data_IF_015076376979
#
_entry.id   IF_015076376979
#
_cell.length_a   1.000
_cell.length_b   1.000
_cell.length_c   1.000
_cell.angle_alpha   90.00
_cell.angle_beta   90.00
_cell.angle_gamma   90.00
#
_symmetry.space_group_name_H-M   'P 1'
#
loop_
_entity.id
_entity.type
_entity.pdbx_description
1 polymer ?
#
# COMPACT_ATOMS: atom_id res chain seq x y z
N UNK A 1 1.76 37.35 61.67
CA UNK A 1 2.26 36.48 60.62
C UNK A 1 1.52 36.32 59.64
N UNK A 2 0.69 37.20 58.92
CA UNK A 2 -0.50 36.97 58.08
C UNK A 2 -0.61 37.20 56.97
N UNK A 3 0.24 38.53 56.68
CA UNK A 3 0.87 38.99 55.34
C UNK A 3 0.95 37.71 54.69
N UNK A 4 1.85 36.72 55.07
CA UNK A 4 2.53 35.56 53.77
C UNK A 4 1.10 34.74 53.32
N UNK A 5 0.59 34.00 54.01
CA UNK A 5 -0.12 33.45 53.84
C UNK A 5 -1.24 34.21 52.42
N UNK A 6 -1.82 35.49 52.93
CA UNK A 6 -2.41 36.02 51.94
C UNK A 6 -1.89 36.47 50.18
N UNK A 7 -0.70 36.37 50.24
CA UNK A 7 0.31 36.59 49.22
C UNK A 7 0.26 35.35 48.47
N UNK A 8 0.52 34.27 49.42
CA UNK A 8 0.89 32.51 48.56
C UNK A 8 -0.67 32.50 48.02
N UNK A 9 -1.51 32.54 48.87
CA UNK A 9 -2.87 32.09 48.45
C UNK A 9 -3.37 32.70 46.87
N UNK A 10 -3.19 33.93 46.74
CA UNK A 10 -3.55 34.74 45.82
C UNK A 10 -2.34 34.35 44.52
N UNK A 11 -0.70 34.00 44.75
CA UNK A 11 0.20 33.61 43.82
C UNK A 11 -0.48 31.98 43.32
N UNK A 12 -1.15 31.31 44.41
CA UNK A 12 -1.36 29.84 43.82
C UNK A 12 -3.08 30.24 42.82
N UNK A 13 -3.69 30.90 43.20
CA UNK A 13 -4.78 31.16 42.56
C UNK A 13 -4.49 31.31 40.82
N UNK A 14 -3.64 32.53 40.95
CA UNK A 14 -3.16 32.99 39.35
C UNK A 14 -2.55 31.70 39.16
N UNK A 15 -1.43 31.31 39.48
CA UNK A 15 -0.79 29.74 39.19
C UNK A 15 -1.70 28.64 38.63
N UNK A 16 -2.83 28.32 39.02
CA UNK A 16 -3.57 27.59 38.95
C UNK A 16 -4.51 28.32 37.48
N UNK A 17 -4.97 29.17 37.61
CA UNK A 17 -5.23 29.89 36.33
C UNK A 17 -4.70 29.56 34.89
N UNK A 18 -3.48 29.95 35.30
CA UNK A 18 -2.07 30.47 34.12
C UNK A 18 -1.87 28.68 33.61
N UNK A 19 -1.43 27.62 34.63
CA UNK A 19 -1.31 26.38 34.38
C UNK A 19 -2.63 25.42 33.86
N UNK A 20 -4.03 26.42 34.29
CA UNK A 20 -5.32 25.52 33.33
C UNK A 20 -5.06 25.89 31.62
N UNK A 21 -4.98 27.31 31.22
CA UNK A 21 -4.86 28.09 30.61
C UNK A 21 -4.26 27.31 29.37
N UNK A 22 -2.51 26.89 29.81
CA UNK A 22 -1.71 26.13 29.37
C UNK A 22 -1.98 24.77 29.04
N UNK A 23 -2.34 24.14 29.76
CA UNK A 23 -2.51 22.69 29.96
C UNK A 23 -3.95 22.55 29.25
N UNK A 24 -4.80 23.61 29.01
CA UNK A 24 -5.89 23.60 27.76
C UNK A 24 -5.00 23.98 26.48
N UNK A 25 -4.27 25.36 26.22
CA UNK A 25 -3.47 24.88 24.86
C UNK A 25 -2.47 24.13 24.71
N UNK A 26 -1.52 23.28 25.16
CA UNK A 26 -1.00 22.15 25.39
C UNK A 26 -1.83 20.74 24.93
N UNK A 27 -3.30 20.69 25.33
CA UNK A 27 -4.13 19.27 25.05
C UNK A 27 -4.75 19.84 23.44
N UNK A 28 -4.81 21.30 23.17
CA UNK A 28 -5.25 22.09 21.68
C UNK A 28 -4.27 21.24 21.09
N UNK A 29 -2.75 21.23 21.22
CA UNK A 29 -1.69 21.58 20.64
C UNK A 29 -1.51 20.04 20.10
N UNK A 30 -1.46 19.35 21.14
CA UNK A 30 -1.43 17.75 21.01
C UNK A 30 -2.35 17.20 20.55
N UNK A 31 -3.64 17.41 20.54
CA UNK A 31 -4.45 16.91 19.40
C UNK A 31 -4.63 17.18 17.67
N UNK A 32 -4.26 18.27 17.48
CA UNK A 32 -3.86 19.03 16.45
C UNK A 32 -2.79 17.99 16.11
N UNK A 33 -1.41 17.91 16.48
CA UNK A 33 -0.44 17.07 16.07
C UNK A 33 -1.07 15.57 15.92
N UNK A 34 -1.80 15.03 17.16
CA UNK A 34 -2.35 13.86 16.38
C UNK A 34 -3.08 13.84 15.73
N UNK A 35 -3.97 14.57 14.66
CA UNK A 35 -4.42 15.07 13.98
C UNK A 35 -3.55 14.80 12.44
N UNK A 36 -2.56 15.43 12.41
CA UNK A 36 -2.04 15.73 11.59
C UNK A 36 -0.83 14.53 11.75
N UNK A 37 -0.67 13.32 12.21
CA UNK A 37 0.14 12.37 12.38
C UNK A 37 -1.18 11.49 11.40
N UNK A 38 -1.81 11.30 11.98
CA UNK A 38 -3.02 10.57 11.71
C UNK A 38 -3.22 10.88 10.03
N UNK A 39 -3.76 12.17 9.26
CA UNK A 39 -3.22 12.55 7.85
C UNK A 39 -2.20 12.07 7.42
N UNK A 40 -0.64 12.20 7.88
CA UNK A 40 -0.10 12.25 7.25
C UNK A 40 0.54 10.38 7.00
N UNK A 41 -0.29 9.99 7.94
CA UNK A 41 0.00 8.31 8.35
C UNK A 41 -0.78 7.69 6.76
N UNK A 42 -2.04 8.31 6.91
CA UNK A 42 -3.18 7.76 5.99
C UNK A 42 -2.55 8.18 4.69
N UNK A 43 -1.98 9.37 4.89
CA UNK A 43 -2.33 9.90 3.46
C UNK A 43 -0.40 9.01 2.61
N UNK A 44 0.47 8.60 3.41
CA UNK A 44 1.59 7.92 3.14
C UNK A 44 0.88 6.29 2.81
N UNK A 45 -0.37 5.56 3.64
CA UNK A 45 -1.09 4.69 3.02
C UNK A 45 -1.69 4.73 1.66
N UNK A 46 -2.43 6.01 1.83
CA UNK A 46 -2.62 5.78 0.36
C UNK A 46 -1.61 6.60 -0.70
N UNK A 47 -0.38 6.79 -0.82
CA UNK A 47 0.43 7.34 -1.56
C UNK A 47 1.13 5.41 -2.31
N UNK A 48 1.16 4.70 -1.64
CA UNK A 48 1.83 3.44 -1.32
C UNK A 48 0.93 2.26 -2.23
N UNK A 49 -0.68 2.68 -2.02
CA UNK A 49 -1.62 2.21 -2.82
C UNK A 49 -1.66 1.82 -4.30
N UNK A 50 -1.48 3.53 -4.37
CA UNK A 50 -1.38 3.93 -5.84
C UNK A 50 -0.38 3.83 -6.15
N UNK A 51 0.85 3.76 -5.90
CA UNK A 51 2.06 3.06 -6.59
C UNK A 51 2.10 1.52 -6.69
N UNK A 52 1.50 0.84 -6.00
CA UNK A 52 1.35 -0.34 -6.25
C UNK A 52 0.05 -0.55 -7.51
N UNK A 53 -0.83 0.34 -7.38
CA UNK A 53 -2.48 0.04 -8.71
C UNK A 53 -1.22 0.29 -9.70
N UNK A 54 -0.43 1.67 -9.84
CA UNK A 54 0.39 1.86 -10.94
C UNK A 54 1.23 1.00 -11.82
N UNK A 55 1.55 0.12 -11.33
CA UNK A 55 2.99 -1.48 -11.14
C UNK A 55 1.94 -2.45 -11.41
N UNK A 56 1.03 -2.97 -10.67
CA UNK A 56 -0.02 -3.43 -11.46
C UNK A 56 -0.57 -3.50 -12.04
N UNK A 57 -0.84 -1.94 -12.84
CA UNK A 57 -1.44 -1.43 -14.17
C UNK A 57 -0.64 -1.80 -15.10
N UNK A 58 1.18 -1.41 -15.15
CA UNK A 58 2.11 -1.29 -16.08
C UNK A 58 2.14 -3.18 -16.39
N UNK A 59 2.26 -4.09 -15.34
CA UNK A 59 2.60 -5.15 -15.75
C UNK A 59 1.02 -5.79 -16.14
N UNK A 60 0.13 -5.79 -16.19
CA UNK A 60 -1.07 -6.42 -16.51
C UNK A 60 -0.91 -5.56 -18.67
N UNK A 61 -0.41 -4.79 -18.39
CA UNK A 61 -0.29 -4.10 -19.46
C UNK A 61 0.75 -4.36 -20.84
N UNK A 62 1.99 -5.34 -20.28
CA UNK A 62 3.36 -6.15 -20.98
C UNK A 62 2.73 -7.50 -20.80
N UNK A 63 1.99 -7.59 -20.12
CA UNK A 63 1.20 -9.25 -20.18
C UNK A 63 -0.07 -9.57 -21.09
N UNK A 64 -0.77 -8.43 -21.57
CA UNK A 64 -2.24 -8.29 -22.45
C UNK A 64 -1.81 -9.35 -23.92
N UNK A 65 -0.40 -8.97 -24.19
CA UNK A 65 -0.38 -9.56 -25.59
C UNK A 65 -0.17 -11.30 -25.27
N UNK A 66 0.26 -12.09 -24.56
CA UNK A 66 0.23 -12.96 -24.38
C UNK A 66 -1.12 -13.42 -24.29
N UNK A 67 -2.36 -13.17 -23.58
CA UNK A 67 -3.79 -13.41 -23.85
C UNK A 67 -4.35 -13.45 -25.07
N UNK A 68 -3.70 -13.11 -26.12
CA UNK A 68 -4.12 -13.20 -27.46
C UNK A 68 -3.54 -14.46 -27.76
N UNK A 69 -4.76 -15.48 -28.72
CA UNK A 69 -4.66 -16.76 -29.22
C UNK A 69 -3.67 -16.55 -30.37
N UNK A 70 -3.05 -16.23 -30.77
CA UNK A 70 -1.93 -16.37 -31.80
C UNK A 70 -0.31 -16.15 -31.59
N UNK A 71 -0.50 -17.55 -31.45
CA UNK A 71 1.43 -17.23 -30.96
C UNK A 71 2.57 -17.20 -31.81
N UNK A 72 2.52 -17.28 -33.02
CA UNK A 72 2.75 -16.09 -34.04
C UNK A 72 3.05 -14.94 -34.04
N UNK A 73 2.32 -14.39 -33.18
CA UNK A 73 2.57 -12.53 -33.24
C UNK A 73 3.32 -12.53 -31.86
N UNK A 74 3.95 -13.32 -31.22
CA UNK A 74 4.63 -13.29 -30.12
C UNK A 74 6.14 -13.58 -30.41
N UNK A 75 6.53 -13.56 -31.41
CA UNK A 75 8.21 -13.96 -32.17
C UNK A 75 8.57 -12.34 -32.00
N UNK A 76 9.59 -12.51 -31.76
CA UNK A 76 10.68 -11.24 -31.48
C UNK A 76 10.07 -10.37 -30.02
N UNK A 77 9.02 -10.64 -28.90
CA UNK A 77 9.02 -10.18 -28.25
C UNK A 77 9.83 -10.05 -27.01
N UNK A 78 10.08 -9.08 -26.48
CA UNK A 78 10.93 -9.26 -25.37
C UNK A 78 10.84 -9.77 -24.13
N UNK A 79 10.08 -10.80 -23.90
CA UNK A 79 9.64 -11.65 -22.71
C UNK A 79 10.33 -11.42 -21.48
N UNK A 80 11.82 -11.43 -21.61
CA UNK A 80 12.16 -10.94 -20.47
C UNK A 80 12.18 -9.40 -19.71
N UNK A 81 11.86 -8.70 -20.87
CA UNK A 81 11.59 -7.54 -20.54
C UNK A 81 10.11 -6.93 -19.46
N UNK A 82 9.47 -8.06 -20.46
CA UNK A 82 7.69 -8.12 -19.65
C UNK A 82 7.72 -8.80 -18.74
N UNK A 83 8.43 -9.59 -18.36
CA UNK A 83 9.16 -10.56 -16.90
C UNK A 83 9.42 -9.66 -15.88
N UNK A 84 10.07 -8.63 -16.01
CA UNK A 84 10.85 -7.71 -15.46
C UNK A 84 9.44 -6.81 -14.47
N UNK A 85 8.24 -6.39 -15.33
CA UNK A 85 7.24 -5.65 -15.09
C UNK A 85 6.51 -6.40 -14.23
N UNK A 86 6.23 -7.65 -14.42
CA UNK A 86 5.95 -8.30 -13.27
C UNK A 86 6.72 -8.86 -11.87
N UNK A 87 7.92 -8.59 -12.07
CA UNK A 87 8.84 -8.91 -10.56
C UNK A 87 9.25 -8.02 -10.15
N UNK A 88 8.65 -6.45 -10.68
CA UNK A 88 8.83 -5.24 -10.29
C UNK A 88 7.96 -4.95 -9.39
N UNK A 89 6.60 -5.41 -9.90
CA UNK A 89 5.20 -5.16 -9.33
C UNK A 89 5.48 -6.20 -7.70
N UNK A 90 5.48 -7.79 -7.95
CA UNK A 90 5.62 -8.61 -6.91
C UNK A 90 6.42 -8.46 -5.28
N UNK A 91 7.76 -7.87 -5.98
CA UNK A 91 8.56 -7.69 -5.07
C UNK A 91 7.65 -5.82 -4.30
N UNK A 92 7.36 -4.96 -5.14
CA UNK A 92 6.63 -4.24 -4.45
C UNK A 92 5.51 -4.41 -3.60
N UNK A 93 4.41 -5.28 -4.44
CA UNK A 93 3.92 -6.08 -3.33
C UNK A 93 3.92 -6.47 -1.86
N UNK A 94 5.21 -7.34 -2.07
CA UNK A 94 5.87 -8.52 -0.86
C UNK A 94 6.03 -6.94 0.29
N UNK A 95 6.34 -6.06 0.11
CA UNK A 95 7.09 -4.77 0.68
C UNK A 95 5.57 -4.47 1.36
N UNK A 96 4.87 -4.41 0.90
CA UNK A 96 3.11 -3.28 1.32
C UNK A 96 2.60 -5.05 1.62
N UNK A 97 3.17 -6.32 2.17
CA UNK A 97 2.09 -7.24 2.51
C UNK A 97 1.29 -7.36 3.65
N UNK A 98 1.83 -6.37 4.33
CA UNK A 98 0.87 -5.76 6.02
C UNK A 98 -0.46 -5.24 5.37
N UNK A 99 -0.35 -4.96 4.14
CA UNK A 99 -2.27 -4.39 3.52
C UNK A 99 -3.13 -5.41 3.91
N UNK A 100 -2.72 -6.95 3.62
CA UNK A 100 -3.49 -7.76 3.36
C UNK A 100 -3.23 -8.83 3.48
N UNK A 101 -2.70 -9.17 4.89
CA UNK A 101 -3.40 -9.54 6.16
C UNK A 101 -4.67 -10.26 6.36
N UNK A 102 -5.12 -11.39 6.51
CA UNK A 102 -6.04 -11.81 6.92
C UNK A 102 -6.01 -13.21 7.67
N UNK A 103 -6.99 -13.28 7.82
CA UNK A 103 -7.29 -14.50 9.42
C UNK A 103 -6.88 -15.92 8.42
N UNK A 104 -6.92 -16.14 6.71
CA UNK A 104 -6.61 -16.91 6.16
C UNK A 104 -5.91 -17.23 5.25
N UNK A 105 -4.79 -16.34 5.84
CA UNK A 105 -2.78 -15.96 5.11
C UNK A 105 -3.11 -14.60 4.64
N UNK A 106 -1.57 -14.28 4.28
CA UNK A 106 -1.23 -13.20 3.49
C UNK A 106 -1.58 -13.23 1.80
N UNK A 107 -2.74 -12.14 1.56
CA UNK A 107 -2.49 -12.73 -0.08
C UNK A 107 -1.71 -12.10 -0.90
N UNK A 108 -0.78 -11.41 -0.38
CA UNK A 108 -0.05 -10.91 -1.04
C UNK A 108 1.41 -11.80 -0.91
N UNK A 109 1.57 -12.37 0.08
CA UNK A 109 2.35 -13.57 0.08
C UNK A 109 2.10 -14.41 -1.07
N UNK A 110 0.98 -14.92 -1.03
CA UNK A 110 0.28 -16.05 -1.88
C UNK A 110 0.19 -15.69 -3.08
N UNK A 111 0.09 -14.70 -3.77
CA UNK A 111 0.10 -13.70 -5.39
C UNK A 111 1.63 -14.09 -5.55
N UNK A 112 2.77 -13.47 -4.77
CA UNK A 112 3.72 -13.32 -4.78
C UNK A 112 4.46 -14.84 -4.92
N UNK A 113 4.17 -15.84 -4.69
CA UNK A 113 4.62 -16.90 -4.37
C UNK A 113 3.92 -17.60 -6.02
N UNK A 114 2.87 -17.40 -5.97
CA UNK A 114 2.25 -17.44 -7.63
C UNK A 114 2.83 -17.17 -8.78
N UNK A 115 2.77 -16.07 -9.10
CA UNK A 115 3.46 -15.35 -10.44
C UNK A 115 5.39 -15.57 -9.78
N UNK A 116 5.57 -15.68 -8.90
CA UNK A 116 7.28 -16.17 -8.83
C UNK A 116 7.60 -17.34 -9.23
N UNK A 117 6.86 -18.06 -9.21
CA UNK A 117 6.98 -19.63 -9.72
C UNK A 117 6.51 -19.47 -11.27
N UNK A 118 5.62 -18.80 -11.62
CA UNK A 118 5.39 -18.68 -12.59
C UNK A 118 6.40 -17.68 -13.67
N UNK A 119 6.85 -16.82 -13.29
CA UNK A 119 8.26 -15.71 -13.93
C UNK A 119 8.98 -16.69 -14.82
N UNK A 120 9.57 -17.88 -13.22
CA UNK A 120 10.58 -18.78 -12.95
C UNK A 120 10.42 -19.23 -14.51
N UNK A 121 9.29 -20.18 -14.70
CA UNK A 121 9.14 -21.03 -15.99
C UNK A 121 9.00 -20.09 -17.29
N UNK A 122 8.45 -18.81 -17.23
CA UNK A 122 8.50 -17.68 -18.40
C UNK A 122 9.31 -17.30 -19.03
N UNK A 123 10.57 -17.32 -18.35
CA UNK A 123 11.92 -16.96 -18.38
C UNK A 123 12.65 -17.67 -18.95
N UNK A 124 12.07 -19.06 -18.94
CA UNK A 124 13.36 -20.09 -19.46
C UNK A 124 12.76 -21.20 -20.17
N UNK A 125 11.89 -20.28 -21.39
CA UNK A 125 10.57 -21.47 -22.20
C UNK A 125 10.76 -20.62 -23.38
N UNK A 126 11.30 -21.43 -24.68
CA UNK A 126 11.47 -20.73 -25.92
C UNK A 126 10.44 -21.42 -26.83
N UNK A 127 9.60 -21.98 -26.33
CA UNK A 127 8.23 -22.39 -26.65
C UNK A 127 7.30 -21.30 -26.68
N UNK A 128 6.89 -21.18 -28.11
CA UNK A 128 5.52 -19.55 -28.45
C UNK A 128 4.97 -20.02 -27.68
N UNK A 129 4.50 -21.13 -27.57
CA UNK A 129 2.81 -21.85 -26.77
C UNK A 129 2.85 -21.73 -25.87
N UNK A 130 4.33 -22.05 -24.68
CA UNK A 130 4.50 -22.08 -23.70
C UNK A 130 4.18 -21.03 -23.21
N UNK A 131 5.48 -20.14 -24.02
CA UNK A 131 5.02 -18.38 -23.29
C UNK A 131 3.80 -18.02 -23.44
N UNK A 132 2.74 -18.23 -24.37
CA UNK A 132 1.72 -17.76 -24.14
C UNK A 132 0.54 -18.37 -22.91
N UNK A 133 1.17 -19.44 -22.66
CA UNK A 133 0.46 -20.01 -21.62
C UNK A 133 0.73 -19.81 -20.09
N UNK A 134 2.06 -19.63 -20.08
CA UNK A 134 2.80 -19.26 -19.38
C UNK A 134 1.97 -17.39 -18.88
N UNK A 135 2.42 -16.67 -19.81
CA UNK A 135 2.12 -15.08 -19.96
C UNK A 135 0.62 -14.97 -19.22
N UNK A 136 0.07 -16.19 -20.58
CA UNK A 136 -1.79 -15.72 -19.31
C UNK A 136 -1.94 -16.29 -18.81
N UNK A 137 -1.43 -17.53 -17.88
CA UNK A 137 -1.54 -17.63 -16.57
C UNK A 137 -1.19 -16.07 -15.17
N UNK A 138 -0.09 -15.81 -15.77
CA UNK A 138 0.70 -14.84 -15.28
C UNK A 138 -0.25 -12.64 -15.15
N UNK A 139 -0.90 -13.36 -16.63
CA UNK A 139 -1.94 -12.17 -16.41
C UNK A 139 -3.36 -12.48 -15.65
N UNK A 140 -3.74 -13.60 -15.93
CA UNK A 140 -5.00 -13.50 -15.13
C UNK A 140 -4.95 -13.32 -13.86
N UNK A 141 -3.96 -14.29 -12.94
CA UNK A 141 -3.47 -13.46 -11.56
C UNK A 141 -3.23 -12.78 -11.60
N UNK A 142 -2.36 -11.65 -12.21
CA UNK A 142 -3.03 -10.08 -11.64
C UNK A 142 -4.30 -9.30 -11.88
N UNK A 143 -4.83 -9.73 -13.15
CA UNK A 143 -6.13 -9.59 -13.22
C UNK A 143 -7.18 -9.45 -12.44
N UNK A 144 -6.98 -11.16 -11.22
CA UNK A 144 -7.53 -11.37 -10.17
C UNK A 144 -7.51 -10.26 -9.35
N UNK A 145 -6.27 -10.58 -8.87
CA UNK A 145 -5.36 -9.09 -7.75
C UNK A 145 -6.42 -7.95 -7.79
N UNK A 146 -6.72 -7.27 -9.16
CA UNK A 146 -7.09 -5.76 -9.07
C UNK A 146 -8.16 -5.46 -8.59
N UNK A 147 -9.39 -6.40 -8.40
CA UNK A 147 -10.26 -5.90 -7.57
C UNK A 147 -10.27 -6.09 -5.86
N UNK A 148 -9.08 -7.09 -5.43
CA UNK A 148 -8.30 -7.11 -3.87
C UNK A 148 -7.36 -5.63 -3.75
N UNK A 149 -7.21 -5.14 -4.61
CA UNK A 149 -6.03 -3.97 -4.45
C UNK A 149 -7.09 -3.05 -4.67
N UNK A 150 -8.04 -2.89 -5.59
CA UNK A 150 -9.49 -1.57 -5.12
C UNK A 150 -9.36 -1.73 -3.74
N UNK A 151 -10.58 -2.40 -3.17
CA UNK A 151 -10.67 -2.98 -2.11
C UNK A 151 -10.37 -2.36 -0.99
N UNK A 152 -8.86 -2.52 -0.64
CA UNK A 152 -7.99 -1.93 -0.12
C UNK A 152 -7.71 -0.42 -0.16
N UNK A 153 -7.86 -0.07 -1.55
CA UNK A 153 -7.38 1.32 -1.49
C UNK A 153 -8.68 1.92 -1.08
N UNK A 154 -10.20 1.56 -1.45
CA UNK A 154 -11.40 2.28 -1.34
C UNK A 154 -11.30 2.13 0.51
N UNK A 155 -11.02 1.21 0.95
CA UNK A 155 -11.11 1.16 2.60
C UNK A 155 -10.35 2.31 3.22
N UNK A 156 -9.18 2.16 2.75
CA UNK A 156 -8.07 3.44 2.98
C UNK A 156 -8.91 4.95 2.47
N UNK A 157 -9.43 5.27 1.61
CA UNK A 157 -9.88 6.40 1.57
C UNK A 157 -10.78 6.90 2.24
N UNK A 158 -12.34 5.67 2.73
CA UNK A 158 -13.40 5.91 3.40
C UNK A 158 -12.61 6.26 5.13
N UNK A 159 -11.73 5.36 5.23
CA UNK A 159 -10.63 6.18 6.76
C UNK A 159 -10.15 7.61 6.95
N UNK A 160 -10.27 8.28 5.45
CA UNK A 160 -9.81 9.68 5.74
C UNK A 160 -10.57 10.86 5.79
N UNK A 161 -12.31 10.37 5.16
CA UNK A 161 -13.33 11.25 5.48
C UNK A 161 -13.92 11.32 6.20
N UNK A 162 -14.14 10.87 7.43
CA UNK A 162 -14.29 10.83 9.06
C UNK A 162 -13.47 12.23 9.82
#
# INVERSE_FOLDING_TARGET
MDNLFVLGSIASILGAIWAWKEAASSKKSANQAKKIKEQLINHRKTSELVELQSLLNTAILGFKKYGATNSTSLMGSNHNSDAQLSLDFIHKLKEFREYFESKSGNVADNLYDEINAELAKFKNVNSSQKISTYGTSILNSLVSFSPLLKREATLQKEHTVE
#
